data_IF_851486455194
#
_entry.id   IF_851486455194
#
_cell.length_a   1.000
_cell.length_b   1.000
_cell.length_c   1.000
_cell.angle_alpha   90.00
_cell.angle_beta   90.00
_cell.angle_gamma   90.00
#
_symmetry.space_group_name_H-M   'P 1'
#
loop_
_entity.id
_entity.type
_entity.pdbx_description
1 polymer ?
#
# COMPACT_ATOMS: atom_id res chain seq x y z
N UNK A 1 1.98 -12.71 -11.45
CA UNK A 1 1.04 -11.32 -12.52
C UNK A 1 -0.05 -10.44 -10.97
N UNK A 2 -1.32 -11.84 -10.77
CA UNK A 2 -2.28 -10.76 -9.74
C UNK A 2 -1.62 -10.32 -8.56
N UNK A 3 -0.56 -10.68 -7.72
CA UNK A 3 0.02 -10.26 -6.55
C UNK A 3 0.84 -9.08 -6.51
N UNK A 4 1.14 -8.96 -8.46
CA UNK A 4 1.68 -7.50 -8.57
C UNK A 4 0.88 -6.23 -8.65
N UNK A 5 -0.13 -6.10 -8.69
CA UNK A 5 -1.04 -5.42 -8.54
C UNK A 5 -2.07 -5.21 -7.35
N UNK A 6 -1.80 -6.39 -6.63
CA UNK A 6 -2.75 -6.58 -5.57
C UNK A 6 -2.81 -5.60 -4.46
N UNK A 7 -1.54 -4.16 -4.87
CA UNK A 7 -1.18 -2.18 -3.76
C UNK A 7 -1.51 -1.84 -4.97
N UNK A 8 -2.58 -2.37 -6.55
CA UNK A 8 -2.51 -0.60 -7.17
C UNK A 8 -3.78 -0.13 -6.67
N UNK A 9 -4.28 1.36 -6.56
CA UNK A 9 -4.85 2.36 -6.49
C UNK A 9 -6.46 1.64 -6.76
N UNK A 10 -6.35 0.75 -7.70
CA UNK A 10 -8.15 0.20 -8.00
C UNK A 10 -8.75 -0.35 -6.81
N UNK A 11 -7.41 -1.19 -6.14
CA UNK A 11 -8.23 -1.99 -4.86
C UNK A 11 -9.05 -1.28 -3.96
N UNK A 12 -8.95 0.35 -4.04
CA UNK A 12 -9.76 1.33 -2.98
C UNK A 12 -11.26 1.08 -3.96
N UNK A 13 -11.70 0.77 -5.27
CA UNK A 13 -12.61 0.97 -5.60
C UNK A 13 -13.75 -0.52 -4.93
N UNK A 14 -13.20 -1.77 -4.57
CA UNK A 14 -14.01 -2.87 -4.65
C UNK A 14 -14.46 -2.34 -2.81
N UNK A 15 -13.17 -1.96 -1.90
CA UNK A 15 -13.01 -1.34 -0.89
C UNK A 15 -14.43 -0.67 -0.86
N UNK A 16 -14.27 0.99 -1.47
CA UNK A 16 -15.09 1.68 -1.32
C UNK A 16 -16.70 1.27 -1.16
N UNK A 17 -17.05 0.62 -1.94
CA UNK A 17 -18.25 -0.01 -2.70
C UNK A 17 -18.86 -0.91 -1.48
N UNK A 18 -17.69 -1.94 -0.49
CA UNK A 18 -18.32 -2.88 0.58
C UNK A 18 -18.33 -2.03 1.32
N UNK A 19 -17.37 -1.04 1.67
CA UNK A 19 -17.85 -0.04 3.24
C UNK A 19 -19.20 0.68 2.76
N UNK A 20 -19.55 1.31 1.68
CA UNK A 20 -20.64 2.29 1.10
C UNK A 20 -21.89 1.39 1.44
N UNK A 21 -22.07 0.33 0.93
CA UNK A 21 -22.81 -1.14 1.18
C UNK A 21 -23.20 -1.68 2.67
N UNK A 22 -21.98 -1.86 3.55
CA UNK A 22 -21.94 -2.57 4.54
C UNK A 22 -21.88 -1.80 6.07
N UNK A 23 -20.68 -0.62 5.85
CA UNK A 23 -20.18 -0.11 6.72
C UNK A 23 -20.27 1.03 6.67
N UNK A 24 -20.99 2.03 5.85
CA UNK A 24 -21.29 3.27 6.21
C UNK A 24 -20.89 4.61 7.18
N UNK A 25 -20.70 4.15 7.90
CA UNK A 25 -20.25 4.72 9.32
C UNK A 25 -18.86 4.96 9.03
N UNK A 26 -17.97 3.91 8.64
CA UNK A 26 -16.55 4.22 8.08
C UNK A 26 -15.76 4.77 6.89
N UNK A 27 -16.97 5.18 5.84
CA UNK A 27 -16.52 5.89 4.96
C UNK A 27 -15.88 6.93 4.88
N UNK A 28 -15.86 8.10 6.05
CA UNK A 28 -14.76 8.92 6.23
C UNK A 28 -13.38 8.05 6.77
N UNK A 29 -12.97 7.38 7.54
CA UNK A 29 -12.21 6.68 7.72
C UNK A 29 -11.50 6.14 6.32
N UNK A 30 -12.42 5.07 6.02
CA UNK A 30 -11.64 4.77 4.14
C UNK A 30 -10.89 6.30 3.76
N UNK A 31 -11.59 7.08 3.33
CA UNK A 31 -11.42 7.92 1.83
C UNK A 31 -9.89 8.71 3.45
N UNK A 32 -10.39 9.38 4.71
CA UNK A 32 -9.18 9.88 5.14
C UNK A 32 -7.76 8.41 4.77
N UNK A 33 -7.77 7.50 5.16
CA UNK A 33 -6.85 6.66 5.17
C UNK A 33 -6.13 6.78 3.80
N UNK A 34 -7.11 6.64 2.80
CA UNK A 34 -6.48 7.12 1.23
C UNK A 34 -5.99 8.28 0.99
N UNK A 35 -6.22 8.79 1.58
CA UNK A 35 -5.56 10.49 1.39
C UNK A 35 -4.64 11.07 2.18
N UNK A 36 -4.53 10.07 3.22
CA UNK A 36 -3.18 9.76 4.48
C UNK A 36 -1.88 9.12 3.61
N UNK A 37 -2.28 8.16 3.39
CA UNK A 37 -1.26 7.14 2.76
C UNK A 37 -1.12 7.85 1.05
N UNK A 38 -1.68 8.22 0.34
CA UNK A 38 -1.25 8.83 -0.93
C UNK A 38 -0.50 10.25 -0.75
N UNK A 39 -0.73 11.00 0.56
CA UNK A 39 -0.09 12.37 0.56
C UNK A 39 1.48 11.86 1.42
N UNK A 40 1.74 11.05 2.71
CA UNK A 40 2.93 10.71 3.04
C UNK A 40 3.48 9.81 1.78
N UNK A 41 2.88 9.38 0.91
CA UNK A 41 3.92 8.62 -0.08
C UNK A 41 4.30 9.24 -1.25
N UNK A 42 3.47 10.23 -1.77
CA UNK A 42 4.00 11.19 -2.99
C UNK A 42 4.96 12.49 -1.84
N UNK A 43 4.87 12.85 -0.94
CA UNK A 43 5.51 13.86 -0.30
C UNK A 43 6.85 13.14 -0.37
N UNK A 44 6.72 11.82 0.32
CA UNK A 44 8.16 11.26 0.51
C UNK A 44 8.96 11.33 -0.86
N UNK A 45 8.29 10.80 -1.86
CA UNK A 45 8.44 10.35 -3.18
C UNK A 45 9.54 11.86 -4.57
N UNK A 46 8.50 12.50 -4.06
CA UNK A 46 8.77 13.87 -4.75
C UNK A 46 9.64 14.64 -3.96
N UNK A 47 9.03 14.58 -2.59
CA UNK A 47 10.13 16.06 -1.99
C UNK A 47 11.52 15.47 -1.20
N UNK A 48 11.37 14.50 -0.19
CA UNK A 48 12.77 13.93 0.46
C UNK A 48 13.56 12.71 -0.25
N UNK A 49 12.48 11.56 -1.16
CA UNK A 49 13.54 10.52 -1.54
C UNK A 49 13.38 10.87 -3.40
N UNK A 50 13.47 12.14 -3.95
CA UNK A 50 13.43 12.40 -5.25
C UNK A 50 14.36 11.27 -5.89
N UNK A 51 13.86 10.89 -7.12
CA UNK A 51 15.05 10.00 -8.36
C UNK A 51 15.78 8.90 -7.41
N UNK A 52 14.81 8.16 -6.24
CA UNK A 52 16.02 7.20 -5.87
C UNK A 52 15.74 6.00 -7.14
N UNK A 53 16.61 5.09 -7.39
CA UNK A 53 16.98 4.11 -8.06
C UNK A 53 16.44 3.16 -7.55
N UNK A 54 15.73 2.40 -8.91
CA UNK A 54 15.03 1.14 -8.58
C UNK A 54 16.28 0.17 -8.21
N UNK A 55 15.75 -0.75 -8.31
CA UNK A 55 16.72 -2.47 -8.65
C UNK A 55 17.30 -2.33 -10.04
N UNK A 56 16.04 -2.56 -10.96
CA UNK A 56 15.83 -2.58 -12.36
C UNK A 56 17.03 -1.27 -13.19
N UNK A 57 17.39 -0.12 -11.91
CA UNK A 57 18.92 0.84 -13.17
C UNK A 57 19.22 0.60 -12.39
N UNK A 58 19.99 -0.36 -10.80
CA UNK A 58 20.83 -0.30 -10.43
C UNK A 58 21.53 -1.78 -10.51
N UNK A 59 20.95 -2.74 -10.60
CA UNK A 59 21.47 -4.40 -11.07
C UNK A 59 21.86 -4.05 -12.90
N UNK A 60 22.90 -4.49 -13.17
CA UNK A 60 23.40 -4.18 -14.18
C UNK A 60 23.18 -5.79 -14.85
N UNK A 61 23.05 -6.86 -14.60
CA UNK A 61 23.03 -7.76 -14.94
C UNK A 61 21.61 -8.20 -14.90
N UNK A 62 21.56 -8.22 -16.02
CA UNK A 62 19.02 -8.87 -16.89
C UNK A 62 19.19 -9.80 -16.54
N UNK A 63 19.78 -11.16 -16.25
CA UNK A 63 19.86 -12.26 -15.55
C UNK A 63 19.48 -12.41 -14.29
N UNK A 64 19.97 -11.46 -13.81
CA UNK A 64 18.88 -11.76 -12.24
C UNK A 64 17.94 -11.13 -12.14
N UNK A 65 17.50 -10.25 -12.78
CA UNK A 65 16.37 -9.62 -12.62
C UNK A 65 15.42 -10.43 -13.29
N UNK A 66 14.20 -10.57 -12.46
CA UNK A 66 12.93 -11.53 -12.99
C UNK A 66 12.12 -10.76 -13.72
N UNK A 67 12.09 -11.25 -15.12
CA UNK A 67 11.04 -10.04 -16.00
C UNK A 67 9.93 -10.97 -15.75
N UNK A 68 8.42 -10.32 -15.59
CA UNK A 68 7.17 -10.89 -15.86
C UNK A 68 6.72 -10.19 -17.16
N UNK A 69 6.17 -11.01 -17.97
CA UNK A 69 5.35 -10.22 -19.28
C UNK A 69 4.00 -9.42 -18.59
N UNK A 70 4.09 -8.37 -19.21
CA UNK A 70 3.00 -7.40 -19.23
C UNK A 70 3.48 -6.46 -17.77
N UNK A 71 4.41 -6.19 -17.22
CA UNK A 71 4.76 -5.75 -16.05
C UNK A 71 5.79 -4.39 -16.82
N UNK A 72 5.48 -3.01 -16.61
CA UNK A 72 6.33 -2.07 -16.53
C UNK A 72 6.92 -1.94 -15.57
N UNK A 73 8.50 -1.82 -16.14
CA UNK A 73 9.60 -1.90 -15.14
C UNK A 73 10.43 -0.33 -15.08
N UNK A 74 10.01 0.56 -13.70
CA UNK A 74 10.07 2.30 -13.45
C UNK A 74 11.76 1.71 -13.34
N UNK A 75 12.72 2.73 -13.23
CA UNK A 75 13.82 3.13 -13.09
C UNK A 75 14.30 3.88 -11.69
N UNK A 76 13.16 4.63 -11.82
CA UNK A 76 12.87 5.54 -10.65
C UNK A 76 11.88 5.97 -9.17
N UNK A 77 12.45 6.81 -8.57
CA UNK A 77 10.65 6.97 -7.58
C UNK A 77 10.76 5.51 -6.72
N UNK A 78 11.80 5.12 -6.46
CA UNK A 78 11.96 3.57 -5.30
C UNK A 78 11.26 3.62 -4.07
N UNK A 79 11.51 4.82 -3.19
CA UNK A 79 11.25 4.73 -2.30
C UNK A 79 10.16 5.45 -1.65
N UNK A 80 9.52 5.63 -0.58
CA UNK A 80 8.56 4.12 -0.40
C UNK A 80 7.64 3.28 -1.42
N UNK A 81 7.82 2.06 -0.91
CA UNK A 81 6.59 1.60 -2.03
C UNK A 81 5.89 1.83 -1.81
N UNK A 82 4.64 2.57 -2.58
CA UNK A 82 3.11 3.20 -2.61
C UNK A 82 2.13 1.71 -2.96
N UNK A 83 2.45 0.62 -3.68
CA UNK A 83 1.60 -0.78 -3.45
C UNK A 83 1.96 -1.35 -2.53
N UNK A 84 2.72 -1.25 -1.67
CA UNK A 84 2.80 -1.96 -0.50
C UNK A 84 1.93 -1.43 1.05
N UNK A 85 2.35 0.07 0.77
CA UNK A 85 1.65 1.06 1.56
C UNK A 85 0.18 0.79 1.72
N UNK A 86 -0.70 0.95 0.26
CA UNK A 86 -1.78 0.50 0.00
C UNK A 86 -2.38 -0.54 0.40
N UNK A 87 -1.63 -1.69 0.09
CA UNK A 87 -2.16 -3.13 0.39
C UNK A 87 -2.15 -3.44 2.02
N UNK A 88 -1.24 -2.75 2.94
CA UNK A 88 -1.10 -2.76 4.30
C UNK A 88 -1.75 -1.50 4.70
N UNK A 89 -2.43 -0.89 4.05
CA UNK A 89 -3.35 0.36 4.42
C UNK A 89 -4.93 -0.64 4.62
N UNK A 90 -5.33 -1.43 3.63
CA UNK A 90 -6.66 -2.08 3.70
C UNK A 90 -6.57 -2.46 4.17
N UNK A 91 -5.71 -4.03 4.42
CA UNK A 91 -4.81 -4.58 5.64
C UNK A 91 -5.44 -3.98 6.93
N UNK A 92 -4.84 -3.30 6.92
CA UNK A 92 -5.00 -2.37 8.51
C UNK A 92 -6.35 -1.91 8.63
N UNK A 93 -7.06 -1.27 7.59
CA UNK A 93 -8.74 -0.88 7.87
C UNK A 93 -9.17 -1.73 8.02
N UNK A 94 -9.03 -2.77 7.24
CA UNK A 94 -9.99 -4.29 7.72
C UNK A 94 -10.24 -4.72 8.94
N UNK A 95 -9.03 -4.83 9.34
CA UNK A 95 -9.03 -5.04 10.99
C UNK A 95 -9.45 -3.94 12.02
N UNK A 96 -9.80 -2.94 11.65
CA UNK A 96 -10.13 -1.62 12.39
C UNK A 96 -11.70 -2.23 12.11
N UNK A 97 -12.11 -2.52 11.64
CA UNK A 97 -13.57 -2.17 10.98
C UNK A 97 -14.77 -3.45 11.10
N UNK A 98 -13.39 -4.39 11.54
CA UNK A 98 -14.35 -6.26 11.26
C UNK A 98 -13.59 -6.51 12.43
N UNK A 99 -14.89 -7.10 13.47
CA UNK A 99 -15.07 -8.06 14.35
C UNK A 99 -14.96 -9.43 14.53
N UNK A 100 -14.24 -10.04 12.91
CA UNK A 100 -14.06 -10.95 12.67
C UNK A 100 -12.51 -11.65 12.57
N UNK A 101 -12.37 -12.35 13.70
CA UNK A 101 -10.61 -12.69 13.92
C UNK A 101 -9.70 -13.24 12.63
N UNK A 102 -10.41 -14.20 11.55
CA UNK A 102 -10.01 -14.22 10.42
C UNK A 102 -9.13 -13.42 9.55
N UNK A 103 -9.59 -11.85 9.65
CA UNK A 103 -9.41 -10.87 8.95
C UNK A 103 -7.90 -10.82 9.24
N UNK A 104 -6.94 -10.84 10.43
CA UNK A 104 -6.00 -10.54 10.50
C UNK A 104 -4.64 -11.53 9.92
N UNK A 105 -5.35 -12.95 9.98
CA UNK A 105 -3.97 -13.80 9.21
C UNK A 105 -4.23 -13.20 7.41
N UNK A 106 -5.77 -13.61 7.44
CA UNK A 106 -5.77 -13.49 5.57
C UNK A 106 -5.14 -12.16 5.13
N UNK A 107 -6.23 -11.21 5.66
CA UNK A 107 -5.25 -10.02 5.54
C UNK A 107 -4.04 -9.50 5.34
N UNK A 108 -3.34 -9.86 6.59
CA UNK A 108 -1.69 -9.89 6.58
C UNK A 108 -0.96 -10.47 5.55
N UNK A 109 -1.45 -12.23 5.26
CA UNK A 109 -0.58 -12.78 4.40
C UNK A 109 -1.36 -12.12 2.56
N UNK A 110 -2.40 -12.02 2.60
CA UNK A 110 -2.50 -10.58 1.26
C UNK A 110 -1.66 -9.59 1.04
N UNK A 111 -1.57 -8.61 2.36
CA UNK A 111 -0.40 -7.93 2.20
C UNK A 111 0.93 -7.85 2.22
N UNK A 112 1.53 -9.06 2.68
CA UNK A 112 3.10 -9.67 2.46
C UNK A 112 3.62 -9.74 1.33
N UNK A 113 2.26 -10.88 0.24
CA UNK A 113 2.63 -11.19 -0.76
C UNK A 113 2.57 -10.03 -1.52
N UNK A 114 1.30 -8.46 -1.75
CA UNK A 114 1.75 -7.47 -2.72
C UNK A 114 2.76 -6.66 -2.24
N UNK A 115 3.51 -6.71 -0.96
CA UNK A 115 4.52 -6.54 -0.79
C UNK A 115 5.87 -7.04 -1.09
N UNK A 116 5.89 -8.27 -1.31
CA UNK A 116 6.82 -9.34 -1.96
C UNK A 116 6.78 -9.48 -3.18
N UNK A 117 5.86 -9.63 -3.90
CA UNK A 117 5.51 -9.48 -4.77
C UNK A 117 6.43 -8.07 -6.25
N UNK A 118 6.33 -7.16 -5.43
CA UNK A 118 7.18 -6.07 -5.87
C UNK A 118 8.61 -5.98 -5.23
N UNK A 119 9.32 -6.58 -4.47
CA UNK A 119 10.80 -7.08 -4.76
C UNK A 119 10.90 -8.27 -5.67
N UNK A 120 10.16 -9.43 -5.93
CA UNK A 120 10.21 -10.55 -6.63
C UNK A 120 10.43 -9.99 -8.47
N UNK A 121 9.74 -8.63 -8.39
CA UNK A 121 9.53 -8.06 -9.93
C UNK A 121 10.42 -7.25 -10.16
N UNK A 122 11.66 -7.15 -8.90
CA UNK A 122 12.65 -5.98 -9.01
C UNK A 122 12.33 -4.63 -9.14
N UNK A 123 10.78 -3.94 -8.89
CA UNK A 123 10.69 -2.87 -8.56
C UNK A 123 11.06 -2.08 -7.61
N UNK A 124 11.45 -3.24 -6.42
CA UNK A 124 11.38 -2.11 -5.00
C UNK A 124 12.71 -3.23 -4.28
N UNK A 125 13.27 -2.37 -3.64
CA UNK A 125 14.39 -3.34 -2.77
C UNK A 125 13.27 -3.18 -1.41
N UNK A 126 13.80 -4.14 -0.31
CA UNK A 126 13.06 -4.74 0.78
C UNK A 126 12.86 -3.29 1.59
N UNK A 127 14.24 -2.42 1.83
CA UNK A 127 13.58 -0.93 2.59
C UNK A 127 12.79 -0.31 2.06
N UNK A 128 12.03 -0.29 0.45
CA UNK A 128 11.09 0.04 0.12
C UNK A 128 9.68 -0.02 0.59
N UNK A 129 9.91 -1.39 0.49
CA UNK A 129 8.60 -2.48 1.34
C UNK A 129 8.81 -1.83 2.66
N UNK A 130 9.31 -2.14 3.57
CA UNK A 130 9.49 -1.97 4.43
C UNK A 130 9.00 -0.70 4.94
N UNK A 131 9.47 0.72 4.52
CA UNK A 131 8.52 2.16 4.45
C UNK A 131 7.37 1.93 4.41
N UNK A 132 7.42 1.44 2.75
CA UNK A 132 5.61 1.12 2.66
C UNK A 132 4.57 0.87 3.73
N UNK A 133 5.28 -0.22 4.70
CA UNK A 133 4.37 -0.47 5.85
C UNK A 133 4.42 0.34 6.98
N UNK A 134 5.45 1.42 7.09
CA UNK A 134 5.38 2.22 8.13
C UNK A 134 4.61 3.45 7.38
N UNK A 135 4.69 3.69 6.67
CA UNK A 135 3.35 5.00 5.77
C UNK A 135 2.44 3.75 5.82
N UNK A 136 1.82 2.99 5.84
CA UNK A 136 0.44 2.41 6.10
C UNK A 136 -0.02 2.34 7.52
N UNK A 137 1.09 2.35 8.24
CA UNK A 137 0.98 2.41 9.77
C UNK A 137 0.51 3.97 10.43
N UNK A 138 1.29 4.46 10.11
CA UNK A 138 0.99 6.14 10.60
C UNK A 138 -0.16 6.65 9.82
N UNK A 139 -0.58 6.24 8.53
CA UNK A 139 -1.87 6.64 7.84
C UNK A 139 -3.28 5.98 8.71
N UNK A 140 -3.10 4.88 8.94
CA UNK A 140 -3.93 4.27 9.70
C UNK A 140 -4.33 4.86 10.81
N UNK A 141 -3.08 5.53 11.77
CA UNK A 141 -3.65 6.08 12.91
C UNK A 141 -3.87 7.42 12.88
N UNK A 142 -3.72 8.27 12.10
CA UNK A 142 -3.80 9.88 11.49
C UNK A 142 -5.53 9.44 11.45
N UNK A 143 -5.48 8.61 10.14
CA UNK A 143 -6.76 8.55 9.82
C UNK A 143 -7.69 8.03 11.15
N UNK A 144 -7.75 7.44 12.01
CA UNK A 144 -8.46 6.69 12.95
C UNK A 144 -8.53 8.01 14.02
N UNK A 145 -7.60 8.83 13.87
CA UNK A 145 -7.58 10.04 15.16
C UNK A 145 -8.61 10.53 14.46
N UNK A 146 -8.52 11.10 12.82
CA UNK A 146 -9.58 12.16 12.14
C UNK A 146 -10.74 11.70 12.30
N UNK A 147 -11.03 10.37 12.26
CA UNK A 147 -12.44 9.74 12.16
C UNK A 147 -13.05 9.88 13.23
N UNK A 148 -12.69 9.57 14.57
CA UNK A 148 -13.24 9.88 16.24
C UNK A 148 -13.60 11.29 16.29
N UNK A 149 -12.23 11.66 15.75
CA UNK A 149 -12.64 13.54 16.62
C UNK A 149 -13.78 13.90 15.90
N UNK A 150 -14.25 14.00 14.86
CA UNK A 150 -14.99 14.81 13.53
C UNK A 150 -16.36 14.03 12.95
N UNK A 151 -16.57 12.42 12.94
CA UNK A 151 -17.26 11.68 12.45
C UNK A 151 -17.96 10.58 13.44
N UNK A 152 -17.10 10.46 14.57
CA UNK A 152 -17.96 9.45 15.72
C UNK A 152 -18.05 10.37 17.04
N UNK A 153 -19.13 11.30 16.39
CA UNK A 153 -20.09 12.22 17.63
C UNK A 153 -21.15 11.81 17.72
#
# INVERSE_FOLDING_TARGET
>A
YIWANAGDGFIWIPAFALTLMYKKKFLPFLLATIVCSTIITQSSKQVFFKSENRPTAVISDNALIHKVSGIVLHTTNSFPSGHTATAFSLFLFCCFISAKKWIVPLGFIYALLGGYARIYVAQHFPLDVGAGILVAYCSILLSWVIHIHYFNK
#
